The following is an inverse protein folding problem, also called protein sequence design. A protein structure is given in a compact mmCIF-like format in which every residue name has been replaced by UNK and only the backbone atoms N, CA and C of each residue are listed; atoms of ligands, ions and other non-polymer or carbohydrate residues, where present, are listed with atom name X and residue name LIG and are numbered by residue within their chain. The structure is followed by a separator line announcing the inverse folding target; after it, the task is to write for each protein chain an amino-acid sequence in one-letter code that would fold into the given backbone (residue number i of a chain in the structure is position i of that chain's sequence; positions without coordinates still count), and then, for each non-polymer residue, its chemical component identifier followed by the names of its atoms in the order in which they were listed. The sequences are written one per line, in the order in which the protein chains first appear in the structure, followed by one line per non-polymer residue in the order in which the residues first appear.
data_IF_808132704264
#
_entry.id   IF_808132704264
#
_cell.length_a   1.000
_cell.length_b   1.000
_cell.length_c   1.000
_cell.angle_alpha   90.00
_cell.angle_beta   90.00
_cell.angle_gamma   90.00
#
_symmetry.space_group_name_H-M   'P 1'
#
loop_
_entity.id
_entity.type
_entity.pdbx_description
1 polymer ?
#
# COMPACT_ATOMS: atom_id res chain seq x y z
N UNK A 1 -37.75 29.32 -55.43
CA UNK A 1 -37.73 27.74 -54.23
C UNK A 1 -36.78 28.30 -52.95
N UNK A 2 -37.51 28.90 -51.73
CA UNK A 2 -36.98 29.22 -50.78
C UNK A 2 -37.25 28.26 -49.71
N UNK A 3 -36.53 27.40 -49.21
CA UNK A 3 -36.59 26.28 -48.24
C UNK A 3 -36.77 27.09 -47.22
N UNK A 4 -37.90 26.83 -46.33
CA UNK A 4 -38.09 27.06 -45.12
C UNK A 4 -37.68 26.41 -43.86
N UNK A 5 -36.05 26.79 -43.34
CA UNK A 5 -35.45 25.99 -42.17
C UNK A 5 -36.02 26.59 -40.92
N UNK A 6 -36.85 25.10 -40.63
CA UNK A 6 -37.57 24.98 -39.16
C UNK A 6 -36.53 24.81 -38.17
N UNK A 7 -36.28 26.04 -37.54
CA UNK A 7 -36.02 25.77 -36.46
C UNK A 7 -36.47 24.94 -35.60
N UNK A 8 -35.64 23.92 -35.36
CA UNK A 8 -36.13 23.03 -33.86
C UNK A 8 -35.84 23.98 -32.40
N UNK A 9 -36.77 23.60 -31.95
CA UNK A 9 -36.74 24.44 -30.59
C UNK A 9 -35.61 23.55 -29.75
N UNK A 10 -34.50 24.80 -29.05
CA UNK A 10 -33.65 24.03 -28.85
C UNK A 10 -34.26 24.19 -26.85
N UNK A 11 -34.35 22.68 -26.65
CA UNK A 11 -34.73 22.54 -25.24
C UNK A 11 -33.92 22.78 -24.58
N UNK A 12 -33.48 24.02 -23.59
CA UNK A 12 -33.06 23.74 -22.25
C UNK A 12 -33.22 22.98 -21.22
N UNK A 13 -32.50 23.04 -20.80
CA UNK A 13 -32.77 22.02 -18.92
C UNK A 13 -33.23 23.17 -18.02
N UNK A 14 -34.07 22.92 -17.11
CA UNK A 14 -34.88 23.68 -15.85
C UNK A 14 -33.92 23.21 -15.25
N UNK A 15 -33.98 24.81 -14.08
CA UNK A 15 -33.27 25.06 -12.97
C UNK A 15 -33.66 23.67 -12.05
N UNK A 16 -35.04 23.67 -12.23
CA UNK A 16 -35.67 22.16 -10.86
C UNK A 16 -34.70 20.64 -11.36
N UNK A 17 -34.73 20.64 -13.05
CA UNK A 17 -33.87 19.25 -13.22
C UNK A 17 -32.78 19.20 -12.68
N UNK A 18 -31.50 20.41 -12.95
CA UNK A 18 -30.69 20.62 -12.18
C UNK A 18 -29.97 20.41 -10.88
N UNK A 19 -31.14 21.25 -9.82
CA UNK A 19 -31.34 20.96 -8.98
C UNK A 19 -31.20 18.86 -7.95
N UNK A 20 -31.97 18.52 -8.97
CA UNK A 20 -32.78 17.42 -8.71
C UNK A 20 -31.54 16.54 -9.13
N UNK A 21 -30.82 16.76 -9.68
CA UNK A 21 -29.27 16.24 -10.20
C UNK A 21 -28.28 16.31 -8.89
N UNK A 22 -28.17 17.64 -9.26
CA UNK A 22 -26.96 17.80 -7.59
C UNK A 22 -27.53 17.51 -6.05
N UNK A 23 -28.82 17.27 -6.23
CA UNK A 23 -29.37 16.57 -4.62
C UNK A 23 -28.90 14.93 -4.61
N UNK A 24 -28.94 13.80 -5.83
CA UNK A 24 -29.01 12.85 -6.00
C UNK A 24 -27.23 12.30 -5.88
N UNK A 25 -26.45 13.71 -6.51
CA UNK A 25 -24.92 13.05 -7.24
C UNK A 25 -24.06 13.67 -5.43
N UNK A 26 -24.77 14.54 -4.47
CA UNK A 26 -24.46 15.17 -2.78
C UNK A 26 -24.67 14.01 -2.38
N UNK A 27 -25.84 13.23 -2.04
CA UNK A 27 -26.29 11.64 -1.84
C UNK A 27 -25.09 10.69 -1.99
N UNK A 28 -24.94 10.14 -3.04
CA UNK A 28 -23.79 9.19 -3.70
C UNK A 28 -22.79 9.71 -3.50
N UNK A 29 -21.73 10.65 -3.45
CA UNK A 29 -20.65 11.37 -3.24
C UNK A 29 -20.57 11.19 -2.06
N UNK A 30 -21.09 11.11 -0.59
CA UNK A 30 -20.87 11.04 0.94
C UNK A 30 -20.95 9.79 1.10
N UNK A 31 -21.55 8.47 0.53
CA UNK A 31 -21.17 6.98 0.53
C UNK A 31 -19.76 6.74 -0.39
N UNK A 32 -19.37 6.91 -1.57
CA UNK A 32 -18.61 7.10 -2.65
C UNK A 32 -16.97 7.35 -2.21
N UNK A 33 -17.09 8.75 -1.51
CA UNK A 33 -15.79 9.69 -1.06
C UNK A 33 -15.24 8.71 -0.05
N UNK A 34 -15.37 8.28 0.76
CA UNK A 34 -14.62 7.67 1.91
C UNK A 34 -14.29 6.23 1.31
N UNK A 35 -15.27 5.35 0.64
CA UNK A 35 -14.46 4.03 0.06
C UNK A 35 -13.65 4.16 -0.89
N UNK A 36 -13.53 5.33 -1.53
CA UNK A 36 -12.47 5.77 -2.80
C UNK A 36 -11.13 5.98 -2.23
N UNK A 37 -11.53 6.98 -1.13
CA UNK A 37 -10.18 7.46 -0.43
C UNK A 37 -9.27 6.18 0.47
N UNK A 38 -10.34 5.36 0.80
CA UNK A 38 -9.59 4.26 1.45
C UNK A 38 -8.76 3.13 0.28
N UNK A 39 -9.52 2.93 -0.78
CA UNK A 39 -9.19 2.55 -1.86
C UNK A 39 -7.93 3.01 -2.53
N UNK A 40 -7.49 3.84 -2.92
CA UNK A 40 -6.81 4.88 -3.65
C UNK A 40 -5.33 4.89 -2.21
N UNK A 41 -5.81 4.66 -0.39
CA UNK A 41 -4.66 4.36 0.21
C UNK A 41 -4.35 3.25 -0.10
N UNK A 42 -5.23 2.13 -0.28
CA UNK A 42 -4.60 0.81 0.00
C UNK A 42 -3.62 0.22 -1.60
N UNK A 43 -3.78 0.91 -2.57
CA UNK A 43 -3.47 0.86 -3.90
C UNK A 43 -1.90 0.88 -3.83
N UNK A 44 -1.67 2.66 -3.18
CA UNK A 44 0.00 3.07 -2.95
C UNK A 44 0.10 2.17 -1.68
N UNK A 45 -0.39 1.65 -0.69
CA UNK A 45 0.20 0.72 0.20
C UNK A 45 0.93 -0.48 -0.07
N UNK A 46 0.43 -0.83 -1.92
CA UNK A 46 1.40 -2.13 -2.39
C UNK A 46 2.50 -1.91 -2.53
N UNK A 47 2.58 -0.61 -2.63
CA UNK A 47 4.48 -0.03 -2.79
C UNK A 47 5.38 -0.66 -1.66
N UNK A 48 4.99 -0.36 0.02
CA UNK A 48 4.92 -0.34 1.14
C UNK A 48 5.39 -1.70 1.65
N UNK A 49 4.66 -2.55 0.91
CA UNK A 49 4.35 -4.18 1.06
C UNK A 49 5.90 -4.69 -0.03
N UNK A 50 5.61 -4.31 -0.75
CA UNK A 50 6.47 -4.91 -1.99
C UNK A 50 7.90 -3.98 -1.77
N UNK A 51 8.49 -2.83 -0.85
CA UNK A 51 9.33 -2.83 -0.28
C UNK A 51 10.14 -3.60 0.98
N UNK A 52 9.54 -4.67 1.36
CA UNK A 52 9.75 -5.67 2.24
C UNK A 52 11.02 -6.64 1.50
N UNK A 53 10.19 -6.64 0.04
CA UNK A 53 10.59 -8.01 -0.76
C UNK A 53 12.19 -7.98 -0.91
N UNK A 54 13.04 -6.99 -1.31
CA UNK A 54 14.30 -7.36 -1.21
C UNK A 54 15.09 -7.94 0.34
N UNK A 55 14.65 -7.12 1.32
CA UNK A 55 14.71 -7.97 2.54
C UNK A 55 14.50 -8.95 2.49
N UNK A 56 13.49 -9.89 2.47
CA UNK A 56 13.10 -10.80 2.90
C UNK A 56 13.46 -11.75 1.84
N UNK A 57 14.32 -11.47 0.84
CA UNK A 57 14.87 -12.67 -0.23
C UNK A 57 16.37 -12.58 0.20
N UNK A 58 16.87 -11.50 0.74
CA UNK A 58 18.27 -12.06 1.20
C UNK A 58 18.28 -12.07 2.39
N UNK A 59 17.48 -12.65 3.40
CA UNK A 59 17.18 -13.30 4.46
C UNK A 59 17.02 -14.99 4.12
N UNK A 60 15.89 -15.00 3.14
CA UNK A 60 16.00 -16.16 2.65
C UNK A 60 17.16 -16.70 1.86
N UNK A 61 17.99 -16.11 1.21
CA UNK A 61 18.87 -16.65 0.53
C UNK A 61 20.08 -16.62 1.82
N UNK A 62 20.82 -15.90 2.86
CA UNK A 62 21.51 -15.90 3.66
C UNK A 62 21.11 -17.37 4.38
N UNK A 63 19.64 -17.81 4.47
CA UNK A 63 19.40 -19.04 5.49
C UNK A 63 20.23 -20.23 4.90
N UNK A 64 19.67 -20.57 3.58
CA UNK A 64 19.97 -21.27 2.36
C UNK A 64 21.42 -21.53 2.23
N UNK A 65 22.09 -20.52 2.29
CA UNK A 65 24.06 -20.56 1.88
C UNK A 65 24.07 -21.05 3.02
N UNK A 66 23.66 -20.90 4.37
CA UNK A 66 24.34 -20.73 5.81
C UNK A 66 24.74 -19.71 6.35
N UNK A 67 24.68 -18.61 5.84
CA UNK A 67 25.21 -17.18 6.21
C UNK A 67 25.02 -16.86 7.84
N UNK A 68 26.13 -16.36 8.43
CA UNK A 68 26.38 -16.05 9.84
C UNK A 68 25.33 -14.95 10.47
N UNK A 69 24.68 -14.46 9.45
CA UNK A 69 23.76 -12.47 9.69
C UNK A 69 23.19 -12.40 8.33
N UNK A 70 22.05 -13.35 8.82
CA UNK A 70 20.85 -12.85 7.94
C UNK A 70 20.20 -11.48 8.10
N UNK A 71 19.87 -10.97 9.18
CA UNK A 71 19.88 -9.63 9.84
C UNK A 71 20.30 -8.64 8.87
N UNK A 72 21.76 -8.66 9.43
CA UNK A 72 22.45 -8.11 8.07
C UNK A 72 22.41 -7.97 6.75
N UNK A 73 22.21 -9.40 6.07
CA UNK A 73 21.94 -9.30 5.01
C UNK A 73 20.56 -8.49 4.13
N UNK A 74 19.25 -8.97 5.21
CA UNK A 74 18.44 -8.28 4.92
C UNK A 74 18.14 -6.27 5.09
N UNK A 75 19.22 -6.28 5.82
CA UNK A 75 19.31 -5.06 6.15
C UNK A 75 19.73 -4.03 4.63
N UNK A 76 21.22 -4.84 4.72
CA UNK A 76 21.58 -4.31 3.12
C UNK A 76 21.00 -4.49 2.04
N UNK A 77 19.65 -5.03 2.06
CA UNK A 77 19.29 -4.85 0.95
C UNK A 77 17.70 -4.04 0.97
N UNK A 78 17.68 -3.48 1.84
CA UNK A 78 17.10 -2.31 1.79
C UNK A 78 17.64 -0.68 2.55
N UNK A 79 18.92 -0.46 2.05
CA UNK A 79 18.91 0.88 2.55
C UNK A 79 18.38 2.47 2.54
N UNK A 80 18.16 2.95 3.23
CA UNK A 80 17.27 3.71 3.43
C UNK A 80 17.25 4.87 2.25
N UNK A 81 18.31 5.12 1.28
CA UNK A 81 18.70 5.68 0.31
C UNK A 81 18.06 5.31 -1.08
N UNK A 82 17.87 3.77 -0.91
CA UNK A 82 17.27 3.33 -2.12
C UNK A 82 15.35 3.00 -1.41
N UNK A 83 15.36 2.41 -0.56
CA UNK A 83 13.64 2.12 -0.28
C UNK A 83 13.09 3.70 -0.13
N UNK A 84 13.19 4.75 0.80
CA UNK A 84 12.50 5.93 0.46
C UNK A 84 11.85 6.12 -0.61
N UNK A 85 10.74 6.54 -0.45
CA UNK A 85 9.83 7.19 -1.57
C UNK A 85 8.74 7.96 -1.11
N UNK A 86 7.84 8.69 -2.22
CA UNK A 86 6.69 9.81 -1.20
C UNK A 86 5.27 8.99 -0.72
N UNK A 87 5.74 7.64 -0.31
CA UNK A 87 5.35 6.17 -0.45
C UNK A 87 5.51 5.66 0.83
N UNK A 88 6.73 5.25 0.94
CA UNK A 88 7.55 4.22 1.59
C UNK A 88 8.29 5.18 2.89
N UNK A 89 8.14 5.23 3.98
CA UNK A 89 9.17 6.19 5.32
C UNK A 89 10.16 5.67 5.41
N UNK A 90 10.05 4.48 4.81
CA UNK A 90 11.45 3.43 5.65
C UNK A 90 11.26 2.20 5.74
N UNK A 91 11.98 1.22 5.72
CA UNK A 91 12.34 -0.23 5.95
C UNK A 91 13.18 -0.29 6.88
N UNK A 92 13.14 -1.23 8.14
CA UNK A 92 14.23 -1.52 9.13
C UNK A 92 14.27 -3.18 9.02
N UNK A 93 15.16 -3.52 9.27
CA UNK A 93 15.43 -5.38 9.67
C UNK A 93 15.64 -5.53 11.14
N UNK A 94 15.10 -5.81 11.72
CA UNK A 94 15.49 -6.22 13.29
C UNK A 94 15.16 -7.67 13.21
N UNK A 95 16.06 -8.11 14.56
CA UNK A 95 16.06 -9.83 15.10
C UNK A 95 15.62 -9.73 16.42
N UNK A 96 15.03 -10.70 17.21
CA UNK A 96 15.28 -10.70 18.33
C UNK A 96 15.19 -12.37 18.94
N UNK A 97 15.76 -13.07 18.20
CA UNK A 97 16.61 -13.99 18.37
C UNK A 97 18.18 -14.38 17.83
N UNK A 98 18.14 -15.60 16.60
CA UNK A 98 19.99 -15.42 16.75
C UNK A 98 19.76 -14.78 15.15
N UNK A 99 21.02 -14.54 14.73
CA UNK A 99 20.77 -13.56 13.43
C UNK A 99 21.07 -14.48 12.35
N UNK A 100 20.80 -15.91 12.52
CA UNK A 100 21.11 -17.08 11.45
C UNK A 100 19.61 -17.71 11.71
N UNK A 101 18.95 -17.85 12.86
CA UNK A 101 17.51 -18.37 13.12
C UNK A 101 16.44 -17.78 12.65
N UNK A 102 16.76 -16.26 12.93
CA UNK A 102 15.81 -15.35 13.13
C UNK A 102 15.07 -15.49 14.86
N UNK A 103 14.03 -15.22 15.14
CA UNK A 103 12.76 -14.69 14.01
C UNK A 103 13.66 -12.98 13.69
N UNK A 104 13.71 -12.72 12.23
CA UNK A 104 13.50 -11.45 11.99
C UNK A 104 12.72 -10.67 11.75
N UNK A 105 12.41 -9.70 11.79
CA UNK A 105 11.10 -8.88 11.76
C UNK A 105 11.51 -7.66 10.96
N UNK A 106 10.90 -7.93 9.80
CA UNK A 106 10.88 -6.39 8.95
C UNK A 106 9.80 -5.71 9.03
N UNK A 107 9.90 -4.53 8.93
CA UNK A 107 9.07 -3.12 9.40
C UNK A 107 9.28 -2.20 8.08
N UNK A 108 7.95 -2.13 7.40
CA UNK A 108 7.95 -0.92 6.40
C UNK A 108 7.01 -0.37 7.30
N UNK A 109 7.19 1.43 6.75
CA UNK A 109 6.36 1.65 7.32
C UNK A 109 6.05 3.26 6.12
N UNK A 110 4.68 3.05 5.89
CA UNK A 110 4.61 4.12 4.80
C UNK A 110 4.69 5.59 5.50
N UNK A 111 4.59 7.03 4.70
CA UNK A 111 4.61 7.95 4.98
C UNK A 111 3.22 8.68 5.66
N UNK A 112 3.64 9.91 6.76
CA UNK A 112 2.23 10.51 6.91
C UNK A 112 0.95 10.70 6.39
N UNK A 113 1.37 10.71 4.87
CA UNK A 113 0.34 11.20 3.75
C UNK A 113 -0.52 10.07 3.20
N UNK A 114 -0.25 9.30 3.46
CA UNK A 114 -1.20 7.66 3.26
C UNK A 114 -1.85 7.34 4.39
N UNK A 115 -1.47 6.66 5.28
CA UNK A 115 -1.49 6.74 6.92
C UNK A 115 -0.84 6.52 8.07
N UNK A 116 0.42 6.60 8.17
CA UNK A 116 1.11 6.37 9.17
C UNK A 116 1.56 4.80 9.68
N UNK A 117 0.78 3.46 8.43
CA UNK A 117 0.53 2.57 8.80
C UNK A 117 1.78 1.71 8.69
N UNK A 118 1.59 0.68 9.47
CA UNK A 118 2.69 -0.74 9.00
C UNK A 118 2.37 -1.82 8.87
N UNK A 119 3.53 -2.15 7.88
CA UNK A 119 3.56 -3.76 7.39
C UNK A 119 4.98 -4.40 8.40
N UNK A 120 4.54 -5.45 8.56
CA UNK A 120 5.60 -6.45 9.40
C UNK A 120 5.35 -7.78 8.77
N UNK A 121 6.86 -8.21 8.02
CA UNK A 121 7.27 -9.51 8.27
C UNK A 121 8.12 -9.86 9.15
N UNK A 122 7.38 -11.03 9.83
CA UNK A 122 8.56 -11.79 10.73
C UNK A 122 8.60 -13.60 10.22
N UNK A 123 9.98 -13.87 9.68
CA UNK A 123 10.48 -14.68 9.58
C UNK A 123 11.15 -15.43 10.46
N UNK A 124 11.11 -16.90 10.36
CA UNK A 124 11.64 -17.82 10.91
C UNK A 124 12.30 -18.85 10.52
N UNK A 125 13.96 -19.32 11.05
CA UNK A 125 14.23 -20.54 9.95
C UNK A 125 14.02 -21.73 10.50
N UNK A 126 13.62 -22.88 9.79
CA UNK A 126 13.50 -24.04 10.14
C UNK A 126 14.08 -24.68 9.13
N UNK A 127 14.60 -25.39 9.61
CA UNK A 127 15.50 -26.97 8.38
C UNK A 127 15.64 -26.42 7.32
N UNK A 128 16.52 -25.13 6.95
CA UNK A 128 17.01 -24.36 5.66
C UNK A 128 15.90 -23.53 4.66
N UNK A 129 14.99 -23.51 6.23
CA UNK A 129 13.48 -22.86 4.84
C UNK A 129 13.16 -21.34 5.82
N UNK A 130 12.72 -20.44 5.22
CA UNK A 130 11.89 -19.60 6.39
C UNK A 130 10.64 -19.31 6.40
N UNK A 131 10.01 -19.28 7.32
CA UNK A 131 8.50 -19.06 6.91
C UNK A 131 8.05 -17.68 7.98
N UNK A 132 7.39 -17.03 7.13
CA UNK A 132 7.03 -15.92 7.01
C UNK A 132 5.92 -15.27 7.12
N UNK A 133 5.24 -14.36 8.32
CA UNK A 133 4.19 -14.43 8.78
C UNK A 133 3.52 -12.65 8.29
N UNK A 134 2.92 -12.15 8.01
CA UNK A 134 2.91 -11.09 7.82
C UNK A 134 1.58 -10.50 8.88
N UNK A 135 2.03 -9.40 9.62
CA UNK A 135 1.33 -8.30 10.50
C UNK A 135 1.45 -6.72 10.46
N UNK A 136 0.84 -5.84 11.10
CA UNK A 136 1.26 -4.50 11.16
C UNK A 136 -0.25 -3.84 11.35
N UNK A 137 0.06 -2.43 11.54
CA UNK A 137 -1.30 -1.98 11.88
C UNK A 137 -2.42 -1.46 10.53
N UNK A 138 -1.08 -2.04 9.51
CA UNK A 138 -2.57 -1.95 7.93
C UNK A 138 -3.54 -2.78 7.78
N UNK A 139 -3.64 -3.66 8.92
CA UNK A 139 -5.08 -4.74 9.26
C UNK A 139 -6.29 -3.82 9.66
N UNK A 140 -5.84 -3.03 10.78
CA UNK A 140 -6.35 -2.33 11.65
C UNK A 140 -6.81 -0.86 10.51
N UNK A 141 -6.34 -0.72 9.95
CA UNK A 141 -6.49 0.06 8.66
C UNK A 141 -6.72 -0.02 7.45
N UNK A 142 -7.22 -1.68 7.44
CA UNK A 142 -8.00 -2.06 6.10
C UNK A 142 -6.86 -1.70 4.55
N UNK A 143 -5.61 -1.62 5.04
CA UNK A 143 -4.65 -1.28 3.53
C UNK A 143 -3.82 -3.13 3.27
N UNK A 144 -3.91 -3.91 4.45
CA UNK A 144 -3.69 -5.16 4.34
C UNK A 144 -4.88 -5.78 5.48
#
# INVERSE_FOLDING_TARGET
MRKLIGTRPSGGFTLIELMIVVAIVAILATVALPAYQTYAQRARFTEVIAATGPAKTAIDICVQTGGSDCAAAGNSAVPDSAVKTDTVAGVAVTTTGTNNEGPWIITATDTNTVSASTFILTGTAKDGRVTWVSAGSCTAAGLC
#
